data_IF_522453267052
#
_entry.id   IF_522453267052
#
_cell.length_a   1.000
_cell.length_b   1.000
_cell.length_c   1.000
_cell.angle_alpha   90.00
_cell.angle_beta   90.00
_cell.angle_gamma   90.00
#
_symmetry.space_group_name_H-M   'P 1'
#
loop_
_entity.id
_entity.type
_entity.pdbx_description
1 polymer ?
#
# COMPACT_ATOMS: atom_id res chain seq x y z
N UNK A 1 30.78 1.16 72.90
CA UNK A 1 29.56 1.44 72.84
C UNK A 1 29.39 3.06 71.96
N UNK A 2 29.94 3.99 72.48
CA UNK A 2 29.88 5.16 71.82
C UNK A 2 30.23 5.09 70.11
N UNK A 3 31.73 4.46 70.51
CA UNK A 3 32.29 4.07 68.77
C UNK A 3 31.79 3.75 68.11
N UNK A 4 30.87 2.01 68.84
CA UNK A 4 30.51 0.84 67.38
C UNK A 4 29.02 1.52 67.11
N UNK A 5 28.42 2.33 68.03
CA UNK A 5 27.40 2.74 67.41
C UNK A 5 27.64 4.34 66.36
N UNK A 6 28.99 5.00 66.04
CA UNK A 6 29.18 5.79 65.19
C UNK A 6 29.76 4.46 64.01
N UNK A 7 30.19 3.64 64.20
CA UNK A 7 30.69 2.57 62.92
C UNK A 7 29.00 2.13 62.26
N UNK A 8 28.04 1.96 63.28
CA UNK A 8 27.16 1.35 62.50
C UNK A 8 26.11 2.12 61.79
N UNK A 9 25.92 3.27 62.24
CA UNK A 9 25.90 4.68 61.68
C UNK A 9 26.43 5.09 60.03
N UNK A 10 28.01 5.19 60.21
CA UNK A 10 28.87 4.84 59.01
C UNK A 10 28.05 3.93 57.72
N UNK A 11 28.29 2.41 58.44
CA UNK A 11 27.69 1.19 57.52
C UNK A 11 26.63 1.64 57.08
N UNK A 12 25.18 1.91 57.94
CA UNK A 12 24.14 2.14 57.37
C UNK A 12 24.12 3.32 56.63
N UNK A 13 24.72 4.44 56.85
CA UNK A 13 25.12 5.51 55.76
C UNK A 13 25.54 5.14 54.23
N UNK A 14 26.44 3.98 54.32
CA UNK A 14 27.43 3.50 53.05
C UNK A 14 26.10 2.50 52.02
N UNK A 15 25.41 1.74 53.51
CA UNK A 15 24.39 1.18 52.50
C UNK A 15 23.41 1.58 51.60
N UNK A 16 22.62 2.70 52.93
CA UNK A 16 21.94 3.52 51.92
C UNK A 16 22.37 4.43 50.22
N UNK A 17 23.45 4.64 50.56
CA UNK A 17 24.32 4.85 49.08
C UNK A 17 23.83 4.31 48.53
N UNK A 18 24.33 3.00 48.38
CA UNK A 18 24.70 1.65 47.56
C UNK A 18 22.79 1.57 47.54
N UNK A 19 22.28 1.52 48.04
CA UNK A 19 20.78 1.51 47.61
C UNK A 19 20.25 2.49 46.69
N UNK A 20 20.52 3.75 46.85
CA UNK A 20 20.36 4.50 45.76
C UNK A 20 21.17 4.77 44.31
N UNK A 21 22.30 4.45 44.96
CA UNK A 21 23.27 4.07 43.13
C UNK A 21 22.24 3.35 42.43
N UNK A 22 21.92 1.81 43.23
CA UNK A 22 21.60 1.00 42.63
C UNK A 22 20.08 1.46 41.88
N UNK A 23 19.43 1.99 42.78
CA UNK A 23 17.79 2.39 42.26
C UNK A 23 18.13 3.12 40.92
N UNK A 24 19.16 4.02 40.90
CA UNK A 24 19.32 5.06 40.20
C UNK A 24 19.47 4.07 38.68
N UNK A 25 20.75 4.02 38.55
CA UNK A 25 21.11 2.85 37.48
C UNK A 25 19.71 1.70 36.94
N UNK A 26 19.13 1.20 37.74
CA UNK A 26 17.96 0.71 37.22
C UNK A 26 16.75 1.15 36.65
N UNK A 27 17.15 2.60 37.15
CA UNK A 27 15.74 3.35 36.37
C UNK A 27 15.99 3.38 35.18
N UNK A 28 17.06 4.05 34.92
CA UNK A 28 17.58 4.23 33.84
C UNK A 28 17.83 2.73 32.72
N UNK A 29 18.14 2.11 33.47
CA UNK A 29 17.71 0.76 32.69
C UNK A 29 16.10 0.41 32.22
N UNK A 30 15.60 0.70 32.94
CA UNK A 30 14.18 0.63 32.35
C UNK A 30 13.24 1.70 31.94
N UNK A 31 13.76 3.30 31.27
CA UNK A 31 13.42 3.97 30.84
C UNK A 31 14.63 3.72 29.64
N UNK A 32 15.42 3.22 29.43
CA UNK A 32 16.14 2.77 28.32
C UNK A 32 15.52 1.93 27.45
N UNK A 33 15.18 0.87 28.11
CA UNK A 33 14.77 -0.51 27.39
C UNK A 33 13.40 -0.28 27.26
N UNK A 34 12.19 0.58 27.86
CA UNK A 34 11.12 0.58 27.17
C UNK A 34 11.44 1.60 26.16
N UNK A 35 12.33 2.58 25.81
CA UNK A 35 12.32 3.44 24.91
C UNK A 35 12.58 2.80 23.48
N UNK A 36 13.86 2.02 23.89
CA UNK A 36 14.07 1.00 22.38
C UNK A 36 13.42 0.14 21.96
N UNK A 37 12.31 -0.41 23.38
CA UNK A 37 10.73 -1.77 22.91
C UNK A 37 9.98 -0.51 22.14
N UNK A 38 9.51 0.68 22.31
CA UNK A 38 8.85 1.48 21.85
C UNK A 38 9.24 2.10 20.40
N UNK A 39 10.22 2.19 20.31
CA UNK A 39 10.74 2.23 18.64
C UNK A 39 11.01 1.11 18.09
N UNK A 40 10.90 0.36 18.80
CA UNK A 40 11.11 -1.68 17.77
C UNK A 40 9.54 -1.80 17.46
N UNK A 41 8.51 -1.49 18.70
CA UNK A 41 7.28 -1.80 18.25
C UNK A 41 6.18 -0.52 16.98
N UNK A 42 7.27 0.69 16.90
CA UNK A 42 6.63 1.82 15.99
C UNK A 42 7.04 1.53 14.72
N UNK A 43 8.06 0.96 14.62
CA UNK A 43 8.86 0.37 13.29
C UNK A 43 8.32 -0.60 12.90
N UNK A 44 7.64 -2.06 13.88
CA UNK A 44 6.86 -2.93 12.99
C UNK A 44 5.71 -2.62 12.89
N UNK A 45 4.66 -1.29 13.52
CA UNK A 45 3.43 -1.15 13.39
C UNK A 45 3.45 -0.34 11.72
N UNK A 46 4.82 0.28 11.44
CA UNK A 46 4.74 0.72 10.14
C UNK A 46 5.28 0.21 8.98
N UNK A 47 6.31 -0.78 9.53
CA UNK A 47 6.12 -1.73 8.57
C UNK A 47 5.13 -2.54 7.93
N UNK A 48 4.41 -3.21 9.23
CA UNK A 48 3.06 -4.13 8.97
C UNK A 48 2.23 -3.22 8.61
N UNK A 49 1.74 -1.68 8.90
CA UNK A 49 0.81 -1.22 7.44
C UNK A 49 1.29 -0.60 6.15
N UNK A 50 2.47 -0.70 5.66
CA UNK A 50 3.40 -0.41 4.63
C UNK A 50 3.01 -1.98 3.65
N UNK A 51 2.63 -3.13 4.70
CA UNK A 51 2.88 -4.38 3.47
C UNK A 51 1.00 -4.48 3.53
N UNK A 52 0.66 -4.44 4.28
CA UNK A 52 -1.39 -4.57 4.36
C UNK A 52 -1.24 -3.55 3.44
N UNK A 53 -0.77 -1.91 3.37
CA UNK A 53 -1.18 -1.32 1.78
C UNK A 53 -1.02 -1.52 0.64
N UNK A 54 0.60 -1.89 0.75
CA UNK A 54 0.81 -3.10 -0.75
C UNK A 54 -0.71 -4.03 -1.31
N UNK A 55 -0.89 -5.00 -0.41
CA UNK A 55 -1.38 -6.40 -0.54
C UNK A 55 -2.88 -5.57 -1.11
N UNK A 56 -3.38 -4.73 -0.30
CA UNK A 56 -4.38 -3.68 -0.70
C UNK A 56 -4.08 -3.23 -2.59
N UNK A 57 -2.83 -2.84 -2.26
CA UNK A 57 -3.06 -2.28 -3.47
C UNK A 57 -2.81 -3.13 -5.01
N UNK A 58 -2.27 -4.17 -4.23
CA UNK A 58 -1.75 -5.54 -5.72
C UNK A 58 -3.32 -5.89 -5.60
N UNK A 59 -4.01 -6.31 -4.58
CA UNK A 59 -5.37 -6.88 -5.13
C UNK A 59 -6.18 -5.72 -5.98
N UNK A 60 -5.79 -5.11 -5.81
CA UNK A 60 -7.62 -3.86 -6.57
C UNK A 60 -6.78 -3.44 -8.03
N UNK A 61 -5.37 -3.86 -8.33
CA UNK A 61 -4.82 -4.07 -9.58
C UNK A 61 -5.09 -5.03 -10.08
N UNK A 62 -5.46 -6.48 -9.76
CA UNK A 62 -5.39 -7.74 -10.08
C UNK A 62 -6.70 -8.01 -10.68
N UNK A 63 -7.60 -7.09 -9.43
CA UNK A 63 -9.10 -6.77 -9.85
C UNK A 63 -9.44 -5.99 -11.21
N UNK A 64 -8.76 -4.92 -11.23
CA UNK A 64 -8.98 -4.08 -12.20
C UNK A 64 -8.38 -4.60 -13.34
N UNK A 65 -7.51 -5.07 -13.48
CA UNK A 65 -7.02 -6.12 -14.74
C UNK A 65 -7.85 -7.22 -15.28
N UNK A 66 -8.49 -7.81 -13.83
CA UNK A 66 -9.79 -9.17 -14.81
C UNK A 66 -10.91 -8.53 -15.01
N UNK A 67 -11.44 -7.40 -14.47
CA UNK A 67 -12.44 -6.57 -15.01
C UNK A 67 -12.18 -5.40 -16.14
N UNK A 68 -11.00 -5.50 -16.24
CA UNK A 68 -10.82 -4.96 -17.50
C UNK A 68 -10.52 -6.59 -19.09
N UNK A 69 -10.01 -7.34 -18.96
CA UNK A 69 -10.25 -8.67 -19.82
C UNK A 69 -11.26 -8.55 -20.36
N UNK A 70 -12.44 -8.70 -20.20
CA UNK A 70 -13.88 -8.80 -20.47
C UNK A 70 -14.35 -8.03 -21.93
N UNK A 71 -13.70 -6.45 -21.48
CA UNK A 71 -14.19 -5.19 -22.10
C UNK A 71 -13.13 -5.33 -23.24
N UNK A 72 -11.90 -5.79 -22.83
CA UNK A 72 -10.80 -5.99 -24.00
C UNK A 72 -11.21 -6.81 -24.78
N UNK A 73 -11.72 -8.29 -24.32
CA UNK A 73 -12.00 -9.47 -25.46
C UNK A 73 -13.53 -8.68 -26.31
N UNK A 74 -14.38 -7.95 -25.87
CA UNK A 74 -15.31 -7.44 -26.33
C UNK A 74 -14.89 -6.32 -27.54
N UNK A 75 -13.98 -5.68 -27.20
CA UNK A 75 -13.67 -4.74 -27.72
C UNK A 75 -13.19 -5.40 -28.90
N UNK A 76 -12.17 -6.26 -29.21
CA UNK A 76 -11.70 -7.25 -29.73
C UNK A 76 -12.51 -8.10 -31.17
N UNK A 77 -13.59 -8.26 -30.27
CA UNK A 77 -14.61 -8.85 -31.30
C UNK A 77 -15.55 -8.34 -31.56
N UNK A 78 -15.41 -6.59 -31.61
CA UNK A 78 -16.16 -5.81 -32.06
C UNK A 78 -15.72 -4.88 -32.95
N UNK A 79 -14.31 -5.04 -33.20
CA UNK A 79 -13.39 -4.26 -34.18
C UNK A 79 -13.06 -5.44 -35.19
N UNK A 80 -13.32 -6.96 -34.75
CA UNK A 80 -12.94 -8.12 -35.73
C UNK A 80 -14.15 -7.61 -36.40
N UNK A 81 -15.46 -8.04 -35.97
CA UNK A 81 -16.72 -7.19 -36.87
C UNK A 81 -16.52 -6.42 -37.40
N UNK A 82 -16.55 -5.03 -37.42
CA UNK A 82 -16.23 -4.18 -38.02
C UNK A 82 -15.39 -4.39 -39.71
N UNK A 83 -14.47 -5.07 -39.42
CA UNK A 83 -13.14 -5.10 -40.04
C UNK A 83 -13.99 -6.26 -41.33
N UNK A 84 -14.88 -7.43 -40.43
CA UNK A 84 -15.15 -8.92 -41.58
C UNK A 84 -16.55 -8.42 -41.98
N UNK A 85 -16.62 -6.75 -42.19
CA UNK A 85 -18.05 -6.48 -42.81
C UNK A 85 -18.55 -6.98 -44.45
N UNK A 86 -19.65 -8.06 -44.70
CA UNK A 86 -19.30 -8.61 -45.84
C UNK A 86 -19.32 -7.59 -47.13
N UNK A 87 -18.59 -8.18 -48.03
CA UNK A 87 -18.44 -7.50 -48.87
C UNK A 87 -19.38 -6.64 -49.72
N UNK A 88 -20.37 -7.75 -50.23
CA UNK A 88 -21.88 -7.37 -50.23
C UNK A 88 -22.09 -6.00 -49.51
N UNK A 89 -21.95 -5.80 -48.35
CA UNK A 89 -22.67 -4.79 -47.94
C UNK A 89 -22.13 -3.74 -47.79
N UNK A 90 -20.53 -3.59 -48.07
CA UNK A 90 -19.77 -2.75 -48.47
C UNK A 90 -20.14 -1.89 -50.12
N UNK A 91 -19.79 -3.22 -50.99
CA UNK A 91 -20.71 -2.48 -52.57
C UNK A 91 -21.95 -1.91 -52.68
N UNK A 92 -23.08 -2.63 -51.50
CA UNK A 92 -23.94 -1.87 -51.78
C UNK A 92 -23.94 -0.56 -51.05
N UNK A 93 -23.29 -0.15 -50.26
CA UNK A 93 -23.21 0.98 -49.45
C UNK A 93 -22.52 2.26 -50.43
N UNK A 94 -21.45 1.13 -51.26
CA UNK A 94 -20.92 2.31 -52.48
C UNK A 94 -22.05 2.86 -53.66
N UNK A 95 -22.93 1.58 -53.98
CA UNK A 95 -23.74 1.78 -54.91
C UNK A 95 -25.08 2.91 -54.51
N UNK A 96 -25.29 2.89 -53.11
CA UNK A 96 -25.88 4.16 -52.77
C UNK A 96 -25.58 5.18 -53.07
N UNK A 97 -24.13 5.56 -52.73
CA UNK A 97 -23.43 6.63 -52.90
C UNK A 97 -23.63 6.66 -54.24
N UNK A 98 -22.79 6.27 -54.89
CA UNK A 98 -22.98 6.59 -56.02
C UNK A 98 -24.55 6.88 -57.26
N UNK A 99 -25.79 6.33 -57.05
CA UNK A 99 -26.60 6.02 -57.54
C UNK A 99 -27.02 8.14 -56.81
N UNK A 100 -27.08 8.02 -55.25
CA UNK A 100 -27.31 9.48 -54.92
C UNK A 100 -26.34 10.87 -55.99
N UNK A 101 -25.16 10.67 -55.88
CA UNK A 101 -24.35 11.54 -56.82
C UNK A 101 -24.97 11.71 -58.23
N UNK A 102 -25.29 10.20 -58.89
CA UNK A 102 -25.56 10.27 -60.42
C UNK A 102 -26.76 11.32 -60.19
N UNK A 103 -28.24 10.81 -59.50
CA UNK A 103 -29.39 11.01 -59.60
C UNK A 103 -29.26 13.34 -59.40
N UNK A 104 -28.56 13.20 -58.39
CA UNK A 104 -27.81 14.87 -58.28
C UNK A 104 -27.42 15.52 -59.35
N UNK A 105 -26.80 14.54 -60.51
CA UNK A 105 -26.29 15.60 -61.40
C UNK A 105 -26.62 15.40 -62.55
N UNK A 106 -27.23 13.66 -62.79
CA UNK A 106 -27.75 13.34 -64.14
C UNK A 106 -29.34 13.64 -64.51
N UNK A 107 -29.39 14.98 -63.97
CA UNK A 107 -30.74 15.56 -64.96
C UNK A 107 -30.19 16.30 -66.14
N UNK A 108 -30.03 15.85 -67.05
CA UNK A 108 -30.38 16.50 -68.18
C UNK A 108 -30.74 15.05 -68.96
#
# INVERSE_FOLDING_TARGET
MALDAIKEIKDAEAKADEMINAATVEAKQIVNNATVEAAQKYDEAVSNAKKKCKDILDAALAEGNKAAEPILAKGKVDSEGILNLSEDKKNNAVKLVVERIVKMNGNS
#
